data_IF_931792184896
#
_entry.id   IF_931792184896
#
_cell.length_a   1.000
_cell.length_b   1.000
_cell.length_c   1.000
_cell.angle_alpha   90.00
_cell.angle_beta   90.00
_cell.angle_gamma   90.00
#
_symmetry.space_group_name_H-M   'P 1'
#
loop_
_entity.id
_entity.type
_entity.pdbx_description
1 polymer ?
#
# COMPACT_ATOMS: atom_id res chain seq x y z
N UNK A 1 4.68 27.67 2.48
CA UNK A 1 6.41 27.97 2.91
C UNK A 1 7.03 26.36 1.56
N UNK A 2 8.10 26.78 1.51
CA UNK A 2 8.54 25.25 0.50
C UNK A 2 10.17 25.43 1.21
N UNK A 3 10.83 24.55 1.84
CA UNK A 3 12.62 24.50 2.04
C UNK A 3 12.90 23.05 0.66
N UNK A 4 13.84 23.22 0.45
CA UNK A 4 15.08 22.30 -0.41
C UNK A 4 16.17 22.39 0.53
N UNK A 5 16.38 21.11 -0.55
CA UNK A 5 18.10 20.58 -0.08
C UNK A 5 19.31 21.45 -1.44
N UNK A 6 20.10 21.06 -1.40
CA UNK A 6 21.09 21.86 -2.14
C UNK A 6 21.11 21.80 -3.50
N UNK A 7 20.13 20.61 -4.24
CA UNK A 7 20.59 19.99 -5.24
C UNK A 7 18.70 20.29 -5.63
N UNK A 8 18.04 21.32 -4.82
CA UNK A 8 16.44 21.69 -5.34
C UNK A 8 15.41 20.58 -4.96
N UNK A 9 16.03 19.81 -4.31
CA UNK A 9 14.43 18.56 -3.89
C UNK A 9 13.94 19.24 -3.09
N UNK A 10 12.73 19.31 -3.22
CA UNK A 10 11.79 19.98 -2.01
C UNK A 10 11.46 18.81 -1.02
N UNK A 11 12.17 19.48 0.39
CA UNK A 11 12.50 19.03 1.72
C UNK A 11 11.27 19.03 2.52
N UNK A 12 10.34 20.05 2.91
CA UNK A 12 9.02 20.46 3.09
C UNK A 12 8.26 21.22 2.53
N UNK A 13 6.97 21.15 2.58
CA UNK A 13 5.91 22.32 1.84
C UNK A 13 5.09 22.61 2.70
N UNK A 14 3.98 23.44 2.85
CA UNK A 14 3.06 23.56 3.18
C UNK A 14 1.93 24.59 2.30
N UNK A 15 1.16 24.43 2.14
CA UNK A 15 -0.02 25.00 0.98
C UNK A 15 -0.96 25.68 2.07
N UNK A 16 -1.89 26.42 2.12
CA UNK A 16 -3.02 26.97 3.15
C UNK A 16 -4.11 27.65 2.19
N UNK A 17 -4.87 27.64 2.57
CA UNK A 17 -6.25 28.11 1.62
C UNK A 17 -7.10 29.05 2.69
N UNK A 18 -7.19 29.97 2.20
CA UNK A 18 -8.73 30.86 2.86
C UNK A 18 -9.47 31.51 1.35
N UNK A 19 -10.35 31.16 1.98
CA UNK A 19 -11.34 31.12 0.54
C UNK A 19 -12.47 32.00 0.78
N UNK A 20 -12.84 32.80 2.28
CA UNK A 20 -13.91 33.75 2.24
C UNK A 20 -12.43 35.08 2.40
N UNK A 21 -10.94 35.12 2.24
CA UNK A 21 -10.08 36.23 2.28
C UNK A 21 -10.29 36.93 3.69
N UNK A 22 -10.70 35.89 4.63
CA UNK A 22 -10.49 36.64 6.42
C UNK A 22 -9.49 36.85 7.08
N UNK A 23 -8.47 36.06 6.71
CA UNK A 23 -7.43 36.03 7.47
C UNK A 23 -7.27 34.89 7.91
N UNK A 24 -8.02 33.97 8.23
CA UNK A 24 -8.13 32.85 8.65
C UNK A 24 -7.78 31.89 7.91
N UNK A 25 -7.30 30.51 8.09
CA UNK A 25 -7.25 29.17 7.46
C UNK A 25 -8.24 28.57 7.49
N UNK A 26 -9.05 28.27 6.43
CA UNK A 26 -9.70 27.18 6.24
C UNK A 26 -9.50 25.72 6.08
N UNK A 27 -8.37 25.30 5.19
CA UNK A 27 -7.23 24.61 5.25
C UNK A 27 -6.42 24.44 5.19
N UNK A 28 -5.09 23.45 5.14
CA UNK A 28 -3.73 23.28 5.10
C UNK A 28 -3.66 21.78 4.69
N UNK A 29 -2.21 21.62 3.37
CA UNK A 29 -1.85 20.65 3.68
C UNK A 29 -0.34 20.49 3.15
N UNK A 30 0.32 19.76 4.21
CA UNK A 30 1.97 19.81 4.45
C UNK A 30 2.21 18.23 4.02
N UNK A 31 3.45 18.79 3.75
CA UNK A 31 4.55 17.54 3.19
C UNK A 31 5.66 17.39 3.95
N UNK A 32 6.26 16.31 4.33
CA UNK A 32 8.06 16.45 4.31
C UNK A 32 8.44 15.09 3.47
N UNK A 33 9.36 15.79 3.06
CA UNK A 33 10.21 14.10 2.05
C UNK A 33 11.68 14.46 2.34
N UNK A 34 12.64 13.20 2.51
CA UNK A 34 13.62 12.77 2.52
C UNK A 34 14.48 12.61 1.22
N UNK A 35 15.75 12.60 0.88
CA UNK A 35 16.47 11.90 -0.43
C UNK A 35 17.50 11.27 0.30
N UNK A 36 18.05 10.13 -0.91
CA UNK A 36 19.39 9.76 -0.39
C UNK A 36 20.72 10.94 -1.26
N UNK A 37 21.60 10.58 -1.35
CA UNK A 37 22.66 11.18 -1.75
C UNK A 37 22.77 11.06 -3.36
N UNK A 38 21.87 10.72 -3.86
CA UNK A 38 22.11 10.61 -5.31
C UNK A 38 20.40 11.33 -5.84
N UNK A 39 20.01 11.39 -4.81
CA UNK A 39 18.58 12.16 -4.88
C UNK A 39 17.48 11.68 -5.12
N UNK A 40 17.58 10.52 -4.96
CA UNK A 40 15.78 9.49 -4.88
C UNK A 40 15.37 10.06 -3.37
N UNK A 41 13.96 10.24 -3.07
CA UNK A 41 13.00 10.15 -2.55
C UNK A 41 13.29 9.00 -1.59
N UNK A 42 13.71 8.94 -0.56
CA UNK A 42 13.28 7.87 0.63
C UNK A 42 12.22 8.03 1.00
N UNK A 43 11.88 8.80 1.86
CA UNK A 43 10.24 9.36 2.65
C UNK A 43 9.51 10.39 1.85
N UNK A 44 8.31 10.29 2.27
CA UNK A 44 7.24 10.88 1.95
C UNK A 44 6.05 10.81 3.31
N UNK A 45 5.80 12.51 3.39
CA UNK A 45 4.99 12.45 4.51
C UNK A 45 4.04 13.28 3.92
N UNK A 46 2.41 13.28 3.72
CA UNK A 46 1.31 13.93 3.56
C UNK A 46 0.50 14.43 4.55
N UNK A 47 -0.11 15.03 4.97
CA UNK A 47 -0.81 15.64 5.92
C UNK A 47 -2.05 16.91 6.04
N UNK A 48 -3.28 16.62 5.80
CA UNK A 48 -4.64 17.56 5.36
C UNK A 48 -4.75 17.97 6.81
N UNK A 49 -5.29 19.11 7.19
CA UNK A 49 -6.22 19.66 7.83
C UNK A 49 -7.07 20.65 6.85
N UNK A 50 -8.00 19.34 6.85
CA UNK A 50 -9.68 20.30 5.93
C UNK A 50 -10.02 21.37 6.64
N UNK A 51 -10.22 21.85 7.97
CA UNK A 51 -11.24 22.79 8.14
C UNK A 51 -10.38 23.71 8.92
N UNK A 52 -8.89 23.58 9.13
CA UNK A 52 -8.40 24.84 9.46
C UNK A 52 -8.10 24.75 11.09
N UNK A 53 -8.15 23.90 11.51
CA UNK A 53 -8.33 23.68 13.54
C UNK A 53 -7.21 23.54 13.62
N UNK A 54 -6.15 22.96 12.96
CA UNK A 54 -4.52 22.60 13.13
C UNK A 54 -4.58 21.04 13.43
N UNK A 55 -5.66 20.70 13.45
CA UNK A 55 -5.67 18.87 13.52
C UNK A 55 -5.37 18.30 12.16
N UNK A 56 -5.13 17.19 12.15
CA UNK A 56 -4.60 16.37 10.66
C UNK A 56 -5.59 15.75 10.84
N UNK A 57 -6.31 15.56 9.73
CA UNK A 57 -8.11 14.88 9.37
C UNK A 57 -7.19 13.89 8.58
N UNK A 58 -6.27 13.95 7.86
CA UNK A 58 -5.78 12.85 6.83
C UNK A 58 -4.14 12.91 7.09
N UNK A 59 -3.59 11.57 7.08
CA UNK A 59 -2.17 11.45 7.21
C UNK A 59 -1.51 10.32 5.76
N UNK A 60 -0.73 10.38 5.18
CA UNK A 60 -0.38 9.24 4.59
C UNK A 60 1.00 9.46 4.75
N UNK A 61 1.73 8.17 4.62
CA UNK A 61 3.47 8.05 4.38
C UNK A 61 3.43 7.25 3.31
N UNK A 62 4.97 7.61 2.71
CA UNK A 62 5.42 6.26 1.52
C UNK A 62 6.68 6.35 1.51
N UNK A 63 7.90 5.03 1.93
CA UNK A 63 8.77 4.43 2.00
C UNK A 63 9.24 4.28 0.72
N UNK A 64 10.53 4.38 0.03
CA UNK A 64 10.96 3.75 -1.42
C UNK A 64 12.73 3.47 -1.07
N UNK A 65 12.51 2.37 -1.50
CA UNK A 65 14.22 1.72 -1.95
C UNK A 65 14.46 1.58 -3.22
N UNK A 66 15.97 1.38 -3.22
CA UNK A 66 16.75 1.81 -4.14
C UNK A 66 17.68 0.55 -4.23
N UNK A 67 17.61 -0.02 -6.00
CA UNK A 67 18.97 -0.50 -6.59
C UNK A 67 20.24 0.07 -6.43
N UNK A 68 21.49 -0.24 -6.91
CA UNK A 68 22.69 0.69 -7.38
C UNK A 68 22.89 1.65 -8.33
N UNK A 69 21.38 1.43 -9.12
CA UNK A 69 21.35 1.64 -10.62
C UNK A 69 20.00 3.37 -10.66
N UNK A 70 19.64 2.90 -9.44
CA UNK A 70 18.16 4.07 -8.98
C UNK A 70 17.28 3.38 -9.52
N UNK A 71 17.49 1.85 -9.79
CA UNK A 71 15.83 1.58 -9.69
C UNK A 71 15.41 1.60 -8.48
N UNK A 72 13.68 1.81 -8.57
CA UNK A 72 12.79 1.31 -7.52
C UNK A 72 13.19 -0.20 -7.02
N UNK A 73 13.44 -0.80 -6.01
CA UNK A 73 13.01 -1.73 -5.57
C UNK A 73 11.85 -2.13 -4.87
N UNK A 74 11.51 -1.23 -4.08
CA UNK A 74 10.11 -1.44 -2.87
C UNK A 74 9.54 0.30 -2.90
N UNK A 75 8.00 0.08 -2.84
CA UNK A 75 7.51 0.84 -2.36
C UNK A 75 6.52 0.60 -1.19
N UNK A 76 6.55 1.71 -0.05
CA UNK A 76 4.96 0.99 0.83
C UNK A 76 4.65 1.97 1.23
N UNK A 77 3.69 2.26 1.48
CA UNK A 77 2.36 3.16 1.40
C UNK A 77 1.62 2.58 2.71
N UNK A 78 1.13 3.72 3.35
CA UNK A 78 0.49 3.99 5.00
C UNK A 78 -0.59 5.45 4.50
N UNK A 79 -1.83 5.18 4.96
CA UNK A 79 -2.91 6.44 5.39
C UNK A 79 -3.44 5.37 6.70
N UNK A 80 -3.74 6.50 8.01
CA UNK A 80 -4.86 6.70 8.49
C UNK A 80 -5.64 8.65 7.91
N UNK A 81 -7.03 7.94 7.52
CA UNK A 81 -7.64 8.38 6.61
C UNK A 81 -8.87 9.62 7.32
N UNK A 82 -9.05 8.95 8.77
CA UNK A 82 -9.51 9.74 9.80
C UNK A 82 -9.21 10.73 10.64
N UNK A 83 -7.22 10.72 10.67
CA UNK A 83 -6.58 11.64 11.65
C UNK A 83 -6.45 10.78 12.90
N UNK A 84 -7.40 9.63 13.44
CA UNK A 84 -6.96 9.60 15.07
C UNK A 84 -5.68 9.03 14.98
N UNK A 85 -4.97 8.66 14.49
CA UNK A 85 -3.88 8.25 14.49
C UNK A 85 -3.35 6.94 14.27
N UNK A 86 -4.28 6.09 13.63
CA UNK A 86 -4.32 4.52 13.56
C UNK A 86 -4.17 4.34 12.28
N UNK A 87 -3.31 3.32 11.56
CA UNK A 87 -3.05 3.42 9.98
C UNK A 87 -4.66 2.84 9.90
N UNK A 88 -5.36 3.36 8.85
CA UNK A 88 -6.35 2.36 7.87
C UNK A 88 -6.28 1.49 6.90
N UNK A 89 -5.48 1.64 5.94
CA UNK A 89 -4.87 0.97 5.06
C UNK A 89 -3.03 0.98 5.00
N UNK A 90 -2.63 -0.03 4.30
CA UNK A 90 -1.47 -0.33 3.79
C UNK A 90 -1.36 -0.89 2.42
N UNK A 91 -0.11 -0.52 1.80
CA UNK A 91 -0.01 -0.76 0.63
C UNK A 91 1.57 -1.56 0.16
N UNK A 92 2.01 -2.45 -0.07
CA UNK A 92 3.17 -2.22 -0.96
C UNK A 92 3.29 -2.86 -1.98
N UNK A 93 3.69 -2.40 -2.91
CA UNK A 93 4.83 -2.79 -4.51
C UNK A 93 6.36 -3.17 -4.47
N UNK A 94 6.65 -4.50 -5.17
CA UNK A 94 8.07 -4.97 -5.00
C UNK A 94 8.70 -5.02 -6.71
N UNK A 95 9.62 -4.83 -6.89
CA UNK A 95 9.99 -4.85 -8.27
C UNK A 95 11.41 -5.78 -8.30
N UNK A 96 11.35 -6.24 -9.37
CA UNK A 96 13.12 -6.92 -9.66
C UNK A 96 13.29 -6.65 -10.86
N UNK A 97 14.89 -6.86 -11.41
CA UNK A 97 14.94 -6.35 -12.45
C UNK A 97 16.45 -6.58 -12.75
N UNK A 98 16.53 -7.03 -14.26
CA UNK A 98 17.86 -8.04 -14.66
C UNK A 98 18.95 -6.74 -15.04
N UNK A 99 20.22 -7.22 -15.39
CA UNK A 99 21.34 -6.76 -15.48
C UNK A 99 21.53 -5.37 -16.12
N UNK A 100 20.44 -5.12 -17.10
CA UNK A 100 20.35 -4.24 -18.37
C UNK A 100 18.96 -2.99 -17.79
N UNK A 101 18.63 -3.34 -16.78
CA UNK A 101 17.42 -2.33 -16.04
C UNK A 101 16.11 -2.63 -16.41
N UNK A 102 16.01 -3.62 -17.02
CA UNK A 102 14.53 -4.38 -17.75
C UNK A 102 14.02 -4.82 -16.51
N UNK A 103 12.81 -4.77 -15.88
CA UNK A 103 11.73 -4.94 -14.93
C UNK A 103 11.68 -6.33 -15.19
N UNK A 104 12.04 -7.31 -13.96
CA UNK A 104 11.56 -9.26 -14.72
C UNK A 104 10.01 -9.66 -13.71
N UNK A 105 9.61 -8.94 -12.66
CA UNK A 105 8.37 -8.74 -11.33
C UNK A 105 8.29 -7.65 -10.91
N UNK A 106 6.70 -7.45 -10.94
CA UNK A 106 6.22 -7.02 -9.57
C UNK A 106 5.37 -7.62 -8.70
N UNK A 107 5.38 -7.56 -7.77
CA UNK A 107 4.44 -7.63 -6.38
C UNK A 107 3.76 -6.53 -5.75
N UNK A 108 2.42 -6.44 -6.27
CA UNK A 108 1.73 -5.70 -5.29
C UNK A 108 0.76 -6.28 -4.19
N UNK A 109 0.50 -5.47 -2.79
CA UNK A 109 -0.51 -5.98 -2.09
C UNK A 109 -1.24 -4.88 -1.70
N UNK A 110 -2.20 -4.88 -1.32
CA UNK A 110 -2.95 -4.08 -0.64
C UNK A 110 -3.89 -5.26 0.80
N UNK A 111 -3.81 -4.14 1.94
CA UNK A 111 -4.64 -4.22 3.35
C UNK A 111 -5.17 -3.33 3.84
N UNK A 112 -6.65 -3.15 3.48
CA UNK A 112 -7.58 -2.38 3.20
C UNK A 112 -7.66 -1.84 4.69
N UNK A 113 -7.77 -2.60 5.67
CA UNK A 113 -8.04 -2.32 6.85
C UNK A 113 -7.10 -2.56 7.69
N UNK A 114 -5.89 -2.36 7.36
CA UNK A 114 -4.91 -2.37 8.07
C UNK A 114 -4.59 -3.45 9.83
N UNK A 115 -5.06 -4.60 9.36
CA UNK A 115 -5.44 -6.12 10.05
C UNK A 115 -4.32 -7.00 10.21
N UNK A 116 -3.22 -6.42 9.06
CA UNK A 116 -2.24 -7.52 8.82
C UNK A 116 -2.59 -8.92 7.94
N UNK A 117 -3.88 -9.01 7.29
CA UNK A 117 -4.41 -9.84 6.27
C UNK A 117 -3.90 -9.12 4.95
N UNK A 118 -3.34 -9.41 3.80
CA UNK A 118 -3.95 -9.42 2.65
C UNK A 118 -4.92 -9.55 1.95
N UNK A 119 -5.94 -8.53 1.71
CA UNK A 119 -6.67 -8.49 0.90
C UNK A 119 -6.61 -8.54 -0.36
N UNK A 120 -6.05 -7.77 -1.64
CA UNK A 120 -5.37 -8.00 -2.56
C UNK A 120 -4.10 -7.97 -2.75
N UNK A 121 -3.59 -9.02 -3.68
CA UNK A 121 -2.33 -9.81 -4.27
C UNK A 121 -2.41 -9.73 -5.37
N UNK A 122 -1.58 -9.11 -6.10
CA UNK A 122 -1.29 -9.60 -7.98
C UNK A 122 0.77 -9.30 -7.87
N UNK A 123 0.70 -10.52 -8.84
CA UNK A 123 2.21 -10.92 -8.74
C UNK A 123 2.54 -11.04 -10.57
N UNK A 124 3.26 -9.88 -11.06
CA UNK A 124 3.09 -10.38 -12.24
C UNK A 124 4.77 -10.23 -13.22
N UNK A 125 5.07 -11.37 -14.10
CA UNK A 125 6.29 -11.61 -14.68
C UNK A 125 6.30 -10.93 -15.91
N UNK A 126 7.67 -10.69 -16.07
CA UNK A 126 7.88 -10.20 -17.69
C UNK A 126 8.74 -11.22 -18.14
N UNK A 127 8.20 -11.58 -19.40
CA UNK A 127 9.17 -11.97 -20.32
C UNK A 127 9.32 -11.42 -21.59
N UNK A 128 10.96 -11.43 -21.84
CA UNK A 128 11.39 -10.51 -22.78
C UNK A 128 12.60 -11.11 -23.82
N UNK A 129 11.79 -11.18 -25.07
CA UNK A 129 12.29 -12.09 -26.02
C UNK A 129 13.60 -11.06 -26.98
N UNK A 130 13.99 -10.42 -26.48
CA UNK A 130 15.41 -9.38 -27.25
C UNK A 130 15.48 -8.37 -26.09
N UNK A 131 16.64 -7.15 -26.97
CA UNK A 131 16.51 -6.12 -26.20
C UNK A 131 15.34 -5.17 -25.89
N UNK A 132 14.71 -5.06 -24.73
CA UNK A 132 13.65 -4.62 -24.30
C UNK A 132 12.12 -4.76 -24.85
N UNK A 133 12.20 -5.84 -25.72
CA UNK A 133 10.79 -6.15 -26.26
C UNK A 133 9.91 -7.01 -25.28
N UNK A 134 9.05 -6.95 -24.67
CA UNK A 134 8.27 -7.75 -23.54
C UNK A 134 7.23 -8.58 -24.05
N UNK A 135 7.49 -10.06 -24.25
CA UNK A 135 6.76 -10.96 -24.75
C UNK A 135 5.35 -10.84 -24.20
N UNK A 136 5.36 -11.32 -22.90
CA UNK A 136 3.68 -11.70 -22.33
C UNK A 136 3.90 -11.19 -20.78
N UNK A 137 3.04 -10.47 -19.82
CA UNK A 137 3.17 -10.25 -18.60
C UNK A 137 2.26 -11.58 -18.33
N UNK A 138 2.52 -11.81 -17.76
CA UNK A 138 1.56 -13.27 -16.54
C UNK A 138 1.46 -12.89 -15.41
N UNK A 139 0.17 -12.88 -15.10
CA UNK A 139 -0.17 -12.34 -13.78
C UNK A 139 -1.47 -13.16 -12.65
N UNK A 140 -0.77 -13.28 -12.10
CA UNK A 140 -1.57 -14.40 -11.30
C UNK A 140 -2.08 -13.27 -9.99
N UNK A 141 -3.74 -13.82 -9.74
CA UNK A 141 -4.45 -12.78 -9.37
C UNK A 141 -5.90 -13.28 -8.72
N UNK A 142 -6.72 -13.59 -8.63
CA UNK A 142 -6.85 -13.29 -7.51
C UNK A 142 -7.08 -14.27 -6.31
N UNK A 143 -6.25 -13.71 -5.15
CA UNK A 143 -6.70 -14.57 -3.70
C UNK A 143 -7.03 -14.03 -2.72
N UNK A 144 -8.92 -14.04 -3.04
CA UNK A 144 -9.20 -13.66 -1.64
C UNK A 144 -8.95 -14.16 -0.54
N UNK A 145 -8.43 -13.66 0.47
CA UNK A 145 -7.46 -14.12 1.81
C UNK A 145 -9.13 -13.86 2.72
N UNK A 146 -10.11 -14.70 2.76
CA UNK A 146 -11.26 -14.80 3.63
C UNK A 146 -9.94 -15.76 4.68
N UNK A 147 -9.81 -14.11 6.21
CA UNK A 147 -9.98 -14.58 7.51
C UNK A 147 -11.12 -15.09 7.70
N UNK A 148 -11.26 -16.68 8.20
CA UNK A 148 -12.85 -17.37 8.89
C UNK A 148 -12.39 -16.79 10.14
N UNK A 149 -12.60 -15.92 10.78
CA UNK A 149 -12.88 -15.55 12.40
C UNK A 149 -14.31 -15.61 13.06
N UNK A 150 -14.79 -16.66 13.74
CA UNK A 150 -15.47 -17.22 14.76
C UNK A 150 -16.69 -17.66 14.02
N UNK A 151 -16.50 -19.15 14.28
CA UNK A 151 -17.99 -20.15 14.36
C UNK A 151 -17.68 -20.07 15.99
N UNK A 152 -18.94 -18.94 16.58
CA UNK A 152 -18.94 -19.40 18.00
C UNK A 152 -19.78 -20.24 18.22
N UNK A 153 -20.03 -21.46 18.65
CA UNK A 153 -20.32 -23.15 18.85
C UNK A 153 -21.36 -22.85 19.60
N UNK A 154 -22.34 -21.94 19.67
CA UNK A 154 -23.78 -21.98 20.52
C UNK A 154 -24.89 -23.02 19.93
N UNK A 155 -24.07 -24.55 20.46
CA UNK A 155 -25.09 -25.61 20.56
C UNK A 155 -26.38 -25.56 21.13
N UNK A 156 -27.20 -25.64 19.83
CA UNK A 156 -28.51 -26.20 20.16
C UNK A 156 -29.32 -27.52 19.76
N UNK A 157 -29.71 -28.40 20.15
CA UNK A 157 -29.96 -29.79 19.91
C UNK A 157 -31.00 -29.73 19.32
N UNK A 158 -31.10 -31.29 18.90
CA UNK A 158 -32.49 -31.71 18.43
C UNK A 158 -33.06 -32.49 16.79
N UNK A 159 -32.31 -33.51 16.60
CA UNK A 159 -33.12 -34.70 16.92
C UNK A 159 -32.72 -35.89 16.17
N UNK A 160 -32.04 -36.61 16.27
CA UNK A 160 -32.55 -37.88 16.00
C UNK A 160 -32.83 -38.25 14.52
N UNK A 161 -32.12 -39.87 14.27
CA UNK A 161 -32.74 -41.23 13.97
C UNK A 161 -32.46 -40.62 12.34
N UNK A 162 -31.26 -41.63 11.61
CA UNK A 162 -31.80 -43.14 11.37
C UNK A 162 -30.10 -43.93 10.73
N UNK A 163 -29.66 -44.93 11.45
CA UNK A 163 -28.74 -46.05 11.18
C UNK A 163 -28.91 -46.55 9.15
N UNK A 164 -27.61 -47.10 9.14
CA UNK A 164 -26.86 -47.70 9.71
C UNK A 164 -25.83 -48.13 8.23
N UNK A 165 -24.72 -48.82 7.70
CA UNK A 165 -23.50 -48.52 6.85
C UNK A 165 -23.55 -49.17 5.53
N UNK A 166 -22.51 -48.63 4.62
CA UNK A 166 -22.54 -49.97 3.64
C UNK A 166 -20.68 -49.23 3.15
N UNK A 167 -20.07 -50.51 3.33
CA UNK A 167 -18.99 -51.05 3.22
C UNK A 167 -18.56 -50.94 2.01
N UNK A 168 -16.64 -50.58 2.16
CA UNK A 168 -15.63 -50.20 1.34
C UNK A 168 -15.72 -52.19 0.13
N UNK A 169 -14.86 -51.75 -0.93
CA UNK A 169 -14.43 -53.06 -1.31
C UNK A 169 -13.77 -52.58 -3.05
N UNK A 170 -12.36 -52.26 -2.58
CA UNK A 170 -11.30 -52.00 -3.75
C UNK A 170 -11.25 -53.75 -4.42
N UNK A 171 -11.78 -52.64 -5.91
CA UNK A 171 -10.58 -53.33 -7.04
C UNK A 171 -10.93 -52.73 -8.17
#
# INVERSE_FOLDING_TARGET
>A
MNTYDLRGNRLTGVSEVDDNGDGTVDSRYSNTNTYDQQGNQLTGVSEYDTNGDGIIDYRSSTTYTYDRRDNILSIFSESDNDGNGTIDFRSSETYTYDQKGNQLSSLSESDNNADGIIDYRQETVFEYLGEGQYAMGVSTGDVEVFAEDSFDSQVNQLSEQFDLPFTVSEF
#
